data_IF_392636142605
#
_entry.id   IF_392636142605
#
_cell.length_a   1.000
_cell.length_b   1.000
_cell.length_c   1.000
_cell.angle_alpha   90.00
_cell.angle_beta   90.00
_cell.angle_gamma   90.00
#
_symmetry.space_group_name_H-M   'P 1'
#
loop_
_entity.id
_entity.type
_entity.pdbx_description
1 polymer ?
#
# COMPACT_ATOMS: atom_id res chain seq x y z
N UNK A 1 15.64 -12.69 -32.23
CA UNK A 1 14.67 -12.43 -31.86
C UNK A 1 13.99 -11.96 -31.40
N UNK A 2 13.07 -10.78 -32.31
CA UNK A 2 12.72 -9.64 -31.85
C UNK A 2 11.96 -9.80 -30.75
N UNK A 3 12.46 -8.88 -29.82
CA UNK A 3 11.53 -8.83 -28.62
C UNK A 3 10.60 -8.03 -28.63
N UNK A 4 9.23 -8.07 -29.13
CA UNK A 4 8.28 -7.15 -29.42
C UNK A 4 8.76 -5.87 -28.36
N UNK A 5 8.69 -4.72 -28.21
CA UNK A 5 8.30 -3.74 -27.15
C UNK A 5 7.06 -3.72 -26.40
N UNK A 6 7.56 -4.40 -25.46
CA UNK A 6 6.10 -4.63 -24.32
C UNK A 6 5.09 -3.37 -24.67
N UNK A 7 4.23 -3.51 -24.79
CA UNK A 7 2.98 -2.31 -25.01
C UNK A 7 3.26 -2.07 -23.40
N UNK A 8 3.48 -0.64 -23.37
CA UNK A 8 3.35 0.27 -22.50
C UNK A 8 1.75 0.51 -21.64
N UNK A 9 1.06 0.12 -20.72
CA UNK A 9 0.16 0.01 -20.56
C UNK A 9 -0.10 1.74 -19.89
N UNK A 10 -0.08 2.80 -20.57
CA UNK A 10 -0.44 4.46 -20.19
C UNK A 10 -1.44 4.48 -18.90
N UNK A 11 -1.86 3.30 -18.42
CA UNK A 11 -2.88 3.54 -17.62
C UNK A 11 -2.41 3.40 -16.34
N UNK A 12 -1.06 2.45 -16.37
CA UNK A 12 -0.58 2.30 -14.92
C UNK A 12 -0.04 3.19 -14.96
N UNK A 13 0.95 3.94 -15.72
CA UNK A 13 1.69 5.19 -15.54
C UNK A 13 0.86 6.15 -14.97
N UNK A 14 0.12 6.33 -15.18
CA UNK A 14 -1.24 7.64 -14.60
C UNK A 14 -1.59 7.22 -13.56
N UNK A 15 -1.88 6.10 -13.28
CA UNK A 15 -2.27 5.82 -11.94
C UNK A 15 -1.04 5.95 -11.28
N UNK A 16 0.39 5.83 -11.35
CA UNK A 16 1.16 6.10 -10.29
C UNK A 16 1.17 7.74 -10.40
N UNK A 17 0.87 8.61 -11.71
CA UNK A 17 1.22 10.02 -11.37
C UNK A 17 -0.02 9.92 -10.40
N UNK A 18 -1.67 9.64 -10.53
CA UNK A 18 -2.57 10.04 -9.38
C UNK A 18 -1.98 9.87 -8.02
N UNK A 19 -1.05 8.35 -7.76
CA UNK A 19 -0.85 8.38 -6.28
C UNK A 19 -0.17 9.21 -5.59
N UNK A 20 0.97 9.37 -6.65
CA UNK A 20 1.90 10.59 -6.14
C UNK A 20 1.77 11.92 -6.60
N UNK A 21 0.38 12.32 -7.13
CA UNK A 21 -0.22 13.57 -6.46
C UNK A 21 -1.21 13.69 -5.08
N UNK A 22 -1.52 12.59 -5.31
CA UNK A 22 -2.37 11.90 -3.46
C UNK A 22 -1.69 12.63 -2.57
N UNK A 23 -0.18 11.66 -2.61
CA UNK A 23 0.87 11.99 -1.63
C UNK A 23 1.59 13.33 -1.75
N UNK A 24 1.98 13.76 -2.30
CA UNK A 24 1.85 15.24 -2.13
C UNK A 24 1.18 16.37 -1.95
N UNK A 25 -0.52 15.90 -1.96
CA UNK A 25 -1.09 16.61 -1.21
C UNK A 25 -1.32 16.67 0.18
N UNK A 26 -1.57 15.19 0.48
CA UNK A 26 -1.33 14.98 1.88
C UNK A 26 -0.10 15.52 2.74
N UNK A 27 0.94 15.61 2.26
CA UNK A 27 2.04 16.37 2.58
C UNK A 27 2.09 17.84 2.65
N UNK A 28 1.32 18.53 2.13
CA UNK A 28 1.40 20.35 1.55
C UNK A 28 0.02 21.09 1.96
N UNK A 29 -0.64 20.46 1.80
CA UNK A 29 -2.28 20.54 2.32
C UNK A 29 -2.63 20.36 3.78
N UNK A 30 -3.25 21.43 4.54
CA UNK A 30 -3.47 20.83 5.57
C UNK A 30 -4.79 19.84 5.65
N UNK A 31 -4.38 18.60 6.48
CA UNK A 31 -5.69 17.46 6.82
C UNK A 31 -6.99 17.74 7.70
N UNK A 32 -6.77 18.83 8.31
CA UNK A 32 -7.38 19.40 9.55
C UNK A 32 -7.90 20.49 8.94
N UNK A 33 -9.21 21.17 9.09
CA UNK A 33 -9.61 22.70 9.01
C UNK A 33 -8.83 23.39 9.69
N UNK A 34 -8.64 24.42 9.27
CA UNK A 34 -8.07 25.51 10.44
C UNK A 34 -8.74 25.75 11.38
N UNK A 35 -8.41 25.62 12.88
CA UNK A 35 -9.00 25.72 14.28
C UNK A 35 -9.91 24.50 14.16
N UNK A 36 -10.36 23.59 13.63
CA UNK A 36 -11.02 22.25 14.08
C UNK A 36 -10.49 21.35 14.01
N UNK A 37 -11.90 20.30 14.54
CA UNK A 37 -11.23 18.49 14.21
C UNK A 37 -11.30 18.12 13.05
N UNK A 38 -11.85 19.00 12.32
CA UNK A 38 -13.15 18.16 10.65
C UNK A 38 -11.68 18.12 9.97
N UNK A 39 -11.84 17.15 9.57
CA UNK A 39 -11.03 16.60 8.41
C UNK A 39 -11.65 17.71 7.00
N UNK A 40 -10.63 18.17 6.33
CA UNK A 40 -10.49 18.48 4.83
C UNK A 40 -10.82 17.47 3.72
N UNK A 41 -11.18 18.32 2.71
CA UNK A 41 -11.27 16.89 1.02
C UNK A 41 -9.92 16.38 0.73
N UNK A 42 -9.01 17.13 1.28
CA UNK A 42 -7.28 16.17 0.98
C UNK A 42 -7.49 14.95 1.66
N UNK A 43 -7.85 15.05 3.32
CA UNK A 43 -7.61 14.39 4.26
C UNK A 43 -8.68 13.27 3.78
N UNK A 44 -9.98 13.29 3.19
CA UNK A 44 -10.83 12.31 3.25
C UNK A 44 -10.77 11.71 1.66
N UNK A 45 -9.74 12.13 0.66
CA UNK A 45 -9.97 11.70 -0.31
C UNK A 45 -8.35 10.78 -0.35
N UNK A 46 -7.44 12.04 -0.06
CA UNK A 46 -6.37 10.97 -0.45
C UNK A 46 -5.75 10.29 0.54
N UNK A 47 -5.73 10.66 2.13
CA UNK A 47 -5.32 10.02 3.49
C UNK A 47 -5.68 8.41 3.35
N UNK A 48 -4.05 7.75 3.55
CA UNK A 48 -3.81 6.15 3.18
C UNK A 48 -4.25 5.89 1.78
N UNK A 49 -5.13 6.02 1.22
CA UNK A 49 -5.01 5.81 -0.23
C UNK A 49 -4.24 6.09 -1.37
N UNK A 50 -3.68 7.62 -0.80
CA UNK A 50 -2.75 7.70 -1.84
C UNK A 50 -1.31 6.96 -2.26
N UNK A 51 -0.97 6.50 -0.80
CA UNK A 51 0.04 5.77 -0.45
C UNK A 51 -0.21 4.21 -0.83
N UNK A 52 -1.35 3.60 -0.53
CA UNK A 52 -1.86 2.49 -0.55
C UNK A 52 -2.29 1.68 -2.60
N UNK A 53 -2.47 3.25 -2.83
CA UNK A 53 -2.59 3.32 -4.31
C UNK A 53 -1.19 3.16 -5.14
N UNK A 54 -0.33 3.74 -4.58
CA UNK A 54 1.30 3.53 -4.74
C UNK A 54 1.69 2.30 -4.75
N UNK A 55 1.52 1.56 -3.55
CA UNK A 55 1.76 0.39 -3.15
C UNK A 55 1.44 -1.02 -4.14
N UNK A 56 0.12 -0.76 -4.12
CA UNK A 56 -0.55 -1.15 -5.51
C UNK A 56 0.54 -1.49 -6.47
N UNK A 57 0.35 -0.09 -6.90
CA UNK A 57 0.42 -0.29 -8.48
C UNK A 57 2.22 -0.64 -8.19
N UNK A 58 3.07 -0.36 -7.34
CA UNK A 58 3.81 -1.07 -7.52
C UNK A 58 3.97 -2.70 -7.47
N UNK A 59 2.81 -3.41 -6.72
CA UNK A 59 3.19 -4.37 -6.96
C UNK A 59 2.85 -4.54 -8.34
N UNK A 60 2.07 -3.98 -9.01
CA UNK A 60 1.67 -4.39 -10.42
C UNK A 60 2.97 -4.56 -11.12
N UNK A 61 3.71 -3.16 -10.62
CA UNK A 61 5.19 -3.18 -11.65
C UNK A 61 5.83 -4.43 -11.53
N UNK A 62 6.29 -4.87 -10.12
CA UNK A 62 6.87 -6.27 -10.13
C UNK A 62 6.33 -7.15 -11.03
N UNK A 63 5.27 -7.58 -10.97
CA UNK A 63 4.49 -8.61 -11.64
C UNK A 63 4.18 -8.54 -13.10
N UNK A 64 4.74 -6.97 -13.99
CA UNK A 64 5.39 -6.54 -15.07
C UNK A 64 6.65 -6.65 -15.45
N UNK A 65 7.18 -6.77 -14.63
CA UNK A 65 8.87 -6.93 -14.66
C UNK A 65 8.98 -8.36 -14.52
N UNK A 66 8.41 -9.43 -14.13
CA UNK A 66 8.97 -11.01 -13.54
C UNK A 66 7.48 -11.44 -15.01
N UNK A 67 7.52 -10.94 -16.28
CA UNK A 67 6.39 -11.43 -17.42
C UNK A 67 5.37 -11.32 -17.17
N UNK A 68 4.82 -10.32 -16.86
CA UNK A 68 3.04 -10.24 -16.39
C UNK A 68 2.24 -11.17 -16.41
N UNK A 69 1.07 -11.33 -17.21
CA UNK A 69 0.63 -12.76 -17.34
C UNK A 69 1.50 -13.94 -18.24
N UNK A 70 2.31 -13.99 -18.58
CA UNK A 70 3.15 -14.84 -19.12
C UNK A 70 4.49 -15.07 -18.35
N UNK A 71 4.75 -15.87 -17.05
CA UNK A 71 5.23 -15.57 -16.10
C UNK A 71 7.14 -16.00 -16.72
N UNK A 72 8.01 -15.43 -16.31
CA UNK A 72 9.08 -15.83 -16.57
C UNK A 72 9.68 -16.92 -16.04
N UNK A 73 10.61 -17.90 -16.48
CA UNK A 73 10.84 -19.34 -15.53
C UNK A 73 12.19 -19.23 -15.54
N UNK A 74 12.92 -19.91 -14.68
CA UNK A 74 14.24 -20.62 -14.63
C UNK A 74 15.16 -19.43 -14.12
N UNK A 75 15.94 -19.27 -15.01
CA UNK A 75 17.05 -18.45 -14.97
C UNK A 75 16.41 -16.92 -15.53
N UNK A 76 15.86 -16.33 -16.19
CA UNK A 76 14.85 -15.52 -16.27
C UNK A 76 14.56 -14.59 -14.78
N UNK A 77 13.77 -15.56 -14.28
CA UNK A 77 13.33 -15.22 -13.16
C UNK A 77 14.13 -15.04 -11.78
N UNK A 78 15.23 -15.45 -12.01
CA UNK A 78 16.16 -15.32 -10.83
C UNK A 78 17.11 -14.10 -11.06
N UNK A 79 17.08 -13.78 -12.50
CA UNK A 79 17.84 -12.31 -13.09
C UNK A 79 16.32 -11.35 -12.48
N UNK A 80 15.68 -11.42 -13.20
CA UNK A 80 14.43 -10.57 -12.40
C UNK A 80 14.76 -10.33 -11.36
N UNK A 81 14.15 -11.31 -10.20
CA UNK A 81 14.96 -11.27 -9.07
C UNK A 81 15.63 -10.77 -8.54
N UNK A 82 16.71 -10.79 -8.89
CA UNK A 82 17.76 -9.96 -8.34
C UNK A 82 17.95 -8.90 -9.00
N UNK A 83 17.07 -8.35 -10.43
CA UNK A 83 17.38 -6.94 -10.53
C UNK A 83 16.37 -6.30 -9.32
N UNK A 84 15.57 -6.86 -9.23
CA UNK A 84 14.27 -6.30 -7.92
C UNK A 84 15.12 -6.18 -6.70
N UNK A 85 16.29 -7.03 -6.36
CA UNK A 85 16.87 -6.54 -4.91
C UNK A 85 17.80 -6.01 -5.10
N UNK A 86 18.45 -5.58 -5.78
CA UNK A 86 19.40 -4.26 -6.43
C UNK A 86 18.85 -3.28 -5.84
N UNK A 87 17.44 -3.04 -7.33
CA UNK A 87 16.53 -1.73 -6.71
C UNK A 87 16.22 -1.55 -5.95
N UNK A 88 15.59 -2.86 -5.01
CA UNK A 88 15.32 -2.79 -3.40
C UNK A 88 15.80 -2.09 -2.22
N UNK A 89 17.57 -2.24 -2.34
CA UNK A 89 18.64 -2.21 -1.61
C UNK A 89 18.50 -0.24 -1.96
N UNK A 90 18.84 -0.28 -3.30
CA UNK A 90 18.87 1.54 -3.42
C UNK A 90 18.00 2.45 -3.32
N UNK A 91 16.58 1.69 -3.39
CA UNK A 91 15.36 2.63 -2.85
C UNK A 91 15.87 2.40 -1.18
N UNK A 92 15.87 1.73 -0.80
CA UNK A 92 16.21 1.60 1.13
C UNK A 92 17.32 2.61 1.22
N UNK A 93 18.72 2.58 0.69
CA UNK A 93 19.78 3.32 1.02
C UNK A 93 19.27 4.91 1.15
N UNK A 94 18.37 5.48 -0.28
CA UNK A 94 18.24 6.72 -0.34
C UNK A 94 16.83 6.85 0.44
N UNK A 95 16.16 6.16 1.20
CA UNK A 95 15.12 6.07 1.74
C UNK A 95 16.19 6.42 3.61
N UNK A 96 16.97 5.74 3.56
CA UNK A 96 17.89 6.04 5.12
C UNK A 96 18.76 7.35 4.85
N UNK A 97 19.26 7.76 3.52
CA UNK A 97 20.12 9.26 3.58
C UNK A 97 18.79 10.34 4.00
N UNK A 98 17.40 10.40 3.25
CA UNK A 98 16.56 11.17 3.12
C UNK A 98 15.99 11.09 4.52
N UNK A 99 15.61 10.42 5.40
CA UNK A 99 15.37 9.90 6.94
C UNK A 99 15.96 10.85 7.83
N UNK A 100 17.37 11.22 7.33
CA UNK A 100 18.10 11.90 8.00
C UNK A 100 17.90 13.30 8.04
N UNK A 101 16.68 13.68 6.78
CA UNK A 101 16.70 15.51 6.67
C UNK A 101 15.28 15.13 7.47
N UNK A 102 15.53 15.69 8.90
CA UNK A 102 14.48 16.61 9.67
C UNK A 102 12.97 16.72 9.18
N UNK A 103 12.60 15.87 8.82
CA UNK A 103 10.81 16.74 7.70
C UNK A 103 10.25 15.81 8.45
N UNK A 104 8.74 16.64 8.91
CA UNK A 104 7.52 16.22 9.27
C UNK A 104 6.99 15.41 8.32
N UNK A 105 7.53 14.33 7.00
CA UNK A 105 7.00 13.58 6.32
C UNK A 105 7.61 12.27 6.44
N UNK A 106 6.60 11.28 6.31
CA UNK A 106 7.10 9.68 6.84
C UNK A 106 7.35 9.18 5.53
N UNK A 107 8.52 9.15 5.34
CA UNK A 107 8.92 8.57 4.30
C UNK A 107 9.20 7.18 3.98
N UNK A 108 8.27 6.88 3.00
CA UNK A 108 8.09 5.55 3.02
C UNK A 108 9.30 4.22 2.36
N UNK A 109 10.14 4.87 1.42
CA UNK A 109 11.48 4.62 1.02
C UNK A 109 12.35 3.22 1.47
N UNK A 110 12.33 3.39 2.88
CA UNK A 110 13.26 2.74 3.14
C UNK A 110 12.06 0.94 3.77
N UNK A 111 11.00 1.58 4.16
CA UNK A 111 9.74 0.23 4.27
C UNK A 111 9.72 -0.66 2.75
N UNK A 112 9.50 0.36 1.43
CA UNK A 112 9.07 -0.11 0.57
C UNK A 112 10.31 -1.11 -0.06
N UNK A 113 11.73 -0.52 0.55
CA UNK A 113 13.05 -1.64 0.07
C UNK A 113 12.80 -2.81 0.52
N UNK A 114 12.37 -2.86 1.68
CA UNK A 114 12.52 -4.05 2.82
C UNK A 114 10.62 -5.03 1.71
N UNK A 115 9.91 -4.17 1.81
CA UNK A 115 8.65 -4.77 1.30
C UNK A 115 8.84 -5.35 -0.21
N UNK A 116 10.14 -5.06 -1.00
CA UNK A 116 9.94 -5.43 -2.25
C UNK A 116 11.20 -6.91 -2.06
N UNK A 117 11.95 -7.17 -1.30
CA UNK A 117 12.97 -7.88 -0.48
C UNK A 117 11.59 -9.24 -0.04
N UNK A 118 10.98 -8.76 0.71
CA UNK A 118 9.67 -9.72 1.31
C UNK A 118 8.98 -10.07 0.03
N UNK A 119 8.87 -9.37 -0.73
CA UNK A 119 7.77 -9.40 -2.22
C UNK A 119 8.36 -10.37 -3.08
N UNK A 120 9.84 -10.93 -2.91
CA UNK A 120 10.39 -11.61 -3.67
C UNK A 120 10.29 -13.06 -4.29
N UNK A 121 9.82 -14.09 -3.00
CA UNK A 121 9.32 -15.37 -2.85
C UNK A 121 7.88 -15.04 -4.08
N UNK A 122 7.04 -14.35 -4.15
CA UNK A 122 5.68 -14.36 -4.68
C UNK A 122 6.13 -13.98 -6.32
N UNK A 123 6.92 -13.71 -6.36
CA UNK A 123 7.46 -12.86 -7.84
C UNK A 123 7.16 -14.47 -8.71
N UNK A 124 7.24 -15.68 -8.55
CA UNK A 124 6.98 -16.75 -9.23
C UNK A 124 5.96 -16.99 -9.75
N UNK A 125 4.87 -16.52 -8.67
CA UNK A 125 3.51 -17.07 -8.65
C UNK A 125 2.53 -16.46 -10.15
N UNK A 126 1.49 -17.35 -10.25
CA UNK A 126 0.55 -17.29 -10.90
C UNK A 126 -0.96 -16.67 -10.48
N UNK A 127 -1.87 -16.11 -11.02
CA UNK A 127 -2.86 -15.32 -9.76
C UNK A 127 -3.67 -15.83 -9.25
N UNK A 128 -3.93 -17.78 -8.89
CA UNK A 128 -4.51 -18.10 -8.10
C UNK A 128 -4.12 -18.18 -7.08
N UNK A 129 -2.48 -18.62 -7.14
CA UNK A 129 -2.01 -18.52 -5.73
C UNK A 129 -1.96 -17.00 -4.76
N UNK A 130 -1.49 -15.76 -5.34
CA UNK A 130 -1.16 -14.64 -5.47
C UNK A 130 -2.81 -14.31 -4.93
N UNK A 131 -3.81 -14.48 -5.25
CA UNK A 131 -5.23 -13.68 -4.90
C UNK A 131 -5.71 -14.92 -3.85
N UNK A 132 -5.11 -16.10 -3.34
CA UNK A 132 -4.93 -16.46 -2.09
C UNK A 132 -4.32 -16.05 -1.24
N UNK A 133 -2.77 -15.88 -1.31
CA UNK A 133 -1.64 -15.01 -0.45
C UNK A 133 -2.64 -13.53 0.17
N UNK A 134 -2.83 -12.72 -1.07
CA UNK A 134 -3.68 -11.29 -1.08
C UNK A 134 -4.77 -11.35 0.07
N UNK A 135 -5.72 -12.21 -0.71
CA UNK A 135 -6.89 -12.54 0.40
C UNK A 135 -6.48 -13.27 2.02
N UNK A 136 -6.04 -14.34 2.29
CA UNK A 136 -5.16 -14.40 3.35
C UNK A 136 -4.20 -13.33 3.79
N UNK A 137 -3.72 -12.33 3.36
CA UNK A 137 -2.64 -11.79 4.01
C UNK A 137 -3.68 -10.62 4.54
N UNK A 138 -4.64 -10.16 3.69
CA UNK A 138 -5.41 -9.27 3.92
C UNK A 138 -6.25 -9.37 4.86
N UNK A 139 -6.66 -10.29 5.44
CA UNK A 139 -7.35 -11.39 6.37
C UNK A 139 -6.59 -11.15 7.97
N UNK A 140 -5.95 -12.02 7.71
CA UNK A 140 -5.39 -12.25 8.94
C UNK A 140 -3.46 -11.55 9.64
N UNK A 141 -2.89 -10.44 8.56
CA UNK A 141 -2.20 -10.29 9.19
C UNK A 141 -2.38 -9.02 9.82
N UNK A 142 -3.60 -8.48 10.01
CA UNK A 142 -4.03 -7.15 10.73
C UNK A 142 -4.47 -7.99 12.30
N UNK A 143 -4.90 -9.46 12.28
CA UNK A 143 -5.32 -9.73 13.37
C UNK A 143 -3.55 -10.22 14.00
N UNK A 144 -2.77 -11.12 13.53
CA UNK A 144 -1.44 -10.92 13.66
C UNK A 144 -0.87 -9.61 13.98
N UNK A 145 -0.69 -8.17 13.83
CA UNK A 145 -0.64 -7.79 13.99
C UNK A 145 -0.90 -7.04 15.50
N UNK A 146 -2.29 -6.81 15.39
CA UNK A 146 -2.89 -6.79 16.92
C UNK A 146 -2.57 -7.33 17.47
N UNK A 147 -2.60 -9.10 17.90
CA UNK A 147 -1.62 -9.72 18.84
C UNK A 147 0.03 -9.74 19.16
N UNK A 148 0.48 -9.13 18.09
CA UNK A 148 2.18 -8.95 18.23
C UNK A 148 2.14 -7.78 18.77
N UNK A 149 1.79 -6.62 18.79
CA UNK A 149 2.22 -5.49 18.79
C UNK A 149 2.59 -5.18 20.31
N UNK A 150 1.71 -5.52 21.20
CA UNK A 150 1.78 -5.44 22.88
C UNK A 150 3.26 -6.21 23.10
N UNK A 151 2.97 -7.72 22.92
CA UNK A 151 4.42 -8.34 23.05
C UNK A 151 5.45 -7.75 22.29
N UNK A 152 5.95 -7.48 21.58
CA UNK A 152 7.11 -6.94 20.67
C UNK A 152 7.19 -5.08 21.28
N UNK A 153 6.12 -4.31 21.81
CA UNK A 153 6.52 -3.30 22.19
C UNK A 153 7.04 -3.50 23.53
N UNK A 154 6.13 -4.15 24.40
CA UNK A 154 7.28 -4.86 25.53
C UNK A 154 8.56 -5.55 25.94
N UNK A 155 9.32 -5.48 24.54
CA UNK A 155 10.46 -6.28 24.18
C UNK A 155 11.42 -5.58 23.66
N UNK A 156 11.14 -4.55 23.52
CA UNK A 156 11.96 -3.24 22.99
C UNK A 156 12.18 -1.72 23.22
N UNK A 157 13.44 -1.29 23.60
CA UNK A 157 14.32 -0.21 24.38
C UNK A 157 15.00 0.78 23.34
N UNK A 158 15.10 1.84 23.09
CA UNK A 158 13.42 2.57 23.06
C UNK A 158 11.94 2.17 22.54
N UNK A 159 11.16 1.98 22.60
CA UNK A 159 9.98 1.74 22.38
C UNK A 159 9.12 2.50 21.45
N UNK A 160 9.92 3.17 20.86
CA UNK A 160 9.60 3.58 19.49
C UNK A 160 10.62 4.35 18.73
N UNK A 161 10.95 4.54 17.11
CA UNK A 161 11.86 5.26 16.26
C UNK A 161 11.63 6.35 17.22
N UNK A 162 10.47 7.01 16.90
CA UNK A 162 10.28 8.58 16.72
C UNK A 162 10.45 9.06 15.89
N UNK A 163 10.43 8.62 14.62
CA UNK A 163 10.55 9.10 13.14
C UNK A 163 10.76 8.57 12.09
N UNK A 164 11.21 9.09 11.04
CA UNK A 164 12.08 8.31 10.25
C UNK A 164 13.04 6.98 10.14
N UNK A 165 13.88 5.76 9.82
CA UNK A 165 14.17 4.99 9.82
C UNK A 165 15.81 5.69 9.44
N UNK A 166 16.62 6.02 10.25
CA UNK A 166 18.15 6.35 9.69
C UNK A 166 19.38 5.47 10.49
N UNK A 167 20.33 5.63 9.81
CA UNK A 167 21.45 4.77 10.28
C UNK A 167 22.06 4.69 11.49
N UNK A 168 21.91 5.63 12.16
CA UNK A 168 21.49 5.44 13.63
C UNK A 168 20.90 4.04 14.55
N UNK A 169 19.64 4.24 13.92
CA UNK A 169 18.93 3.06 14.29
C UNK A 169 19.44 1.37 13.88
N UNK A 170 20.58 1.19 13.03
CA UNK A 170 20.98 0.40 13.40
C UNK A 170 21.79 -0.51 14.28
N UNK A 171 22.18 0.58 15.38
CA UNK A 171 22.56 0.58 16.86
C UNK A 171 21.68 -0.41 17.77
N UNK A 172 20.15 -0.12 17.32
CA UNK A 172 18.65 -0.61 18.18
C UNK A 172 18.12 -1.52 17.62
N UNK A 173 19.09 -2.63 16.77
CA UNK A 173 18.54 -3.66 15.87
C UNK A 173 16.81 -3.97 16.37
N UNK A 174 16.44 -4.45 17.09
CA UNK A 174 15.38 -4.81 17.67
C UNK A 174 13.81 -3.82 17.58
N UNK A 175 14.04 -2.52 18.01
CA UNK A 175 13.31 -1.23 18.09
C UNK A 175 13.30 -0.64 16.10
N UNK A 176 14.21 -1.12 15.56
CA UNK A 176 14.32 -0.80 14.27
C UNK A 176 13.37 -2.35 13.68
N UNK A 177 13.85 -3.37 13.86
CA UNK A 177 12.76 -4.40 13.41
C UNK A 177 11.45 -4.26 13.81
N UNK A 178 11.30 -3.94 14.87
CA UNK A 178 9.94 -3.75 15.58
C UNK A 178 9.36 -2.47 14.58
N UNK A 179 9.41 -1.42 14.39
CA UNK A 179 9.02 -0.45 13.45
C UNK A 179 8.64 -1.10 12.20
N UNK A 180 9.49 -1.67 11.27
CA UNK A 180 9.55 -1.48 9.79
C UNK A 180 8.73 -2.84 10.21
N UNK A 181 8.55 -3.64 10.86
CA UNK A 181 7.69 -4.78 10.12
C UNK A 181 6.08 -4.64 11.50
N UNK A 182 6.04 -4.19 12.16
CA UNK A 182 4.42 -4.23 13.03
C UNK A 182 4.03 -2.64 13.47
N UNK A 183 4.92 -2.01 14.12
CA UNK A 183 4.85 -0.66 15.05
C UNK A 183 5.08 0.80 14.36
N UNK A 184 5.56 0.43 13.11
CA UNK A 184 6.03 2.04 12.85
C UNK A 184 4.70 2.43 11.62
N UNK A 185 4.97 3.44 10.78
CA UNK A 185 4.13 4.07 9.87
C UNK A 185 3.88 3.06 8.82
N UNK A 186 4.59 2.67 8.29
CA UNK A 186 4.27 1.48 7.10
C UNK A 186 4.41 -0.05 7.44
N UNK A 187 4.30 -0.60 8.33
CA UNK A 187 4.61 -1.93 8.47
C UNK A 187 4.51 -2.95 8.18
N UNK A 188 5.41 -3.46 7.42
CA UNK A 188 5.56 -4.29 5.99
C UNK A 188 4.84 -5.68 6.47
N UNK A 189 4.62 -5.84 7.65
CA UNK A 189 3.44 -7.26 7.75
C UNK A 189 2.24 -6.59 6.94
N UNK A 190 1.50 -5.73 7.99
CA UNK A 190 -0.08 -5.62 6.80
C UNK A 190 0.24 -5.34 5.51
N UNK A 191 1.71 -4.09 4.97
CA UNK A 191 1.59 -3.51 3.48
C UNK A 191 1.88 -4.26 2.29
N UNK A 192 2.52 -5.79 3.05
CA UNK A 192 2.04 -6.74 2.10
C UNK A 192 1.37 -7.09 1.30
N UNK A 193 0.27 -7.48 2.39
CA UNK A 193 -1.16 -7.26 1.35
C UNK A 193 -1.05 -6.60 0.07
N UNK A 194 -1.28 -5.00 -0.26
CA UNK A 194 -1.12 -4.00 -0.73
C UNK A 194 -0.05 -4.50 -2.56
N UNK A 195 0.53 -4.87 -1.73
CA UNK A 195 1.91 -5.25 -2.81
C UNK A 195 1.50 -6.66 -3.84
N UNK A 196 0.77 -7.77 -2.70
CA UNK A 196 0.01 -8.89 -3.46
C UNK A 196 -0.79 -8.62 -4.01
N UNK A 197 -2.09 -8.15 -3.65
CA UNK A 197 -2.93 -7.73 -4.45
C UNK A 197 -2.16 -6.93 -5.61
N UNK A 198 -1.36 -5.79 -5.84
CA UNK A 198 -1.14 -5.36 -7.16
C UNK A 198 -0.57 -6.45 -7.98
N UNK A 199 0.59 -7.25 -7.42
CA UNK A 199 0.99 -8.24 -8.39
C UNK A 199 -0.22 -9.31 -8.50
N UNK A 200 -0.51 -9.83 -8.14
CA UNK A 200 -2.07 -10.58 -8.52
C UNK A 200 -3.22 -9.62 -9.62
N UNK A 201 -3.12 -8.61 -9.42
CA UNK A 201 -3.77 -7.23 -10.28
C UNK A 201 -2.21 -7.60 -11.87
N UNK A 202 -1.00 -7.42 -11.84
CA UNK A 202 -0.25 -7.40 -12.64
C UNK A 202 -0.10 -8.75 -13.38
N UNK A 203 -0.96 -10.14 -12.62
CA UNK A 203 -0.88 -10.97 -13.47
C UNK A 203 -2.01 -11.33 -14.59
N UNK A 204 -2.96 -10.31 -14.46
CA UNK A 204 -4.69 -10.43 -14.81
C UNK A 204 -3.48 -9.44 -16.80
N UNK A 205 -4.54 -10.07 -17.41
CA UNK A 205 -5.10 -9.11 -19.26
C UNK A 205 -5.18 -7.87 -18.81
N UNK A 206 -4.49 -6.78 -18.19
CA UNK A 206 -4.87 -5.51 -18.05
C UNK A 206 -5.71 -4.98 -19.28
N UNK A 207 -5.10 -5.21 -20.42
CA UNK A 207 -5.63 -5.11 -21.58
C UNK A 207 -7.22 -4.93 -22.47
N UNK A 208 -7.75 -6.42 -21.43
CA UNK A 208 -9.13 -7.02 -21.94
C UNK A 208 -10.18 -5.84 -21.08
N UNK A 209 -11.03 -5.40 -21.63
CA UNK A 209 -12.45 -4.77 -21.12
C UNK A 209 -12.90 -5.46 -20.14
N UNK A 210 -13.40 -6.32 -20.24
CA UNK A 210 -13.77 -7.08 -19.03
C UNK A 210 -13.17 -7.18 -18.00
N UNK A 211 -11.41 -8.02 -18.13
CA UNK A 211 -10.78 -7.20 -16.43
C UNK A 211 -10.76 -6.02 -16.00
N UNK A 212 -10.75 -4.79 -16.89
CA UNK A 212 -10.92 -3.79 -16.13
C UNK A 212 -12.18 -2.98 -15.82
N UNK A 213 -13.29 -3.28 -16.57
CA UNK A 213 -14.82 -3.50 -15.64
C UNK A 213 -14.84 -4.19 -14.65
N UNK A 214 -14.49 -5.16 -14.51
CA UNK A 214 -14.17 -6.18 -13.16
C UNK A 214 -13.38 -5.70 -12.38
N UNK A 215 -12.40 -5.38 -12.56
CA UNK A 215 -11.53 -4.68 -11.18
C UNK A 215 -12.29 -3.66 -10.80
N UNK A 216 -12.89 -2.66 -11.76
CA UNK A 216 -13.75 -1.17 -11.50
C UNK A 216 -14.65 -1.78 -10.44
N UNK A 217 -15.86 -2.89 -11.14
CA UNK A 217 -16.67 -3.22 -10.24
C UNK A 217 -16.14 -3.85 -8.78
N UNK A 218 -15.17 -5.23 -8.97
CA UNK A 218 -14.78 -5.08 -7.65
C UNK A 218 -14.19 -4.66 -6.85
N UNK A 219 -13.36 -3.31 -7.25
CA UNK A 219 -12.55 -2.42 -6.54
C UNK A 219 -13.39 -1.53 -5.65
N UNK A 220 -14.66 -1.37 -6.41
CA UNK A 220 -15.42 -0.21 -5.64
C UNK A 220 -16.56 -0.99 -4.87
N UNK A 221 -16.83 -2.36 -5.15
CA UNK A 221 -17.39 -3.11 -4.01
C UNK A 221 -16.66 -3.55 -2.79
N UNK A 222 -15.42 -3.96 -3.13
CA UNK A 222 -14.77 -3.90 -1.33
C UNK A 222 -14.57 -2.72 -0.90
N UNK A 223 -14.42 -1.49 -1.33
CA UNK A 223 -13.88 0.15 -0.90
C UNK A 223 -15.00 0.37 -0.08
N UNK A 224 -16.35 0.33 -0.58
CA UNK A 224 -17.77 0.67 0.00
C UNK A 224 -17.98 0.21 0.79
N UNK A 225 -18.16 -1.46 0.42
CA UNK A 225 -17.87 -2.55 1.42
C UNK A 225 -17.42 -2.44 2.61
N UNK A 226 -16.46 -2.42 2.50
CA UNK A 226 -15.17 -2.34 4.04
C UNK A 226 -15.88 -0.79 4.70
N UNK A 227 -15.96 0.26 3.79
CA UNK A 227 -16.89 1.43 4.60
C UNK A 227 -17.87 1.38 5.60
N UNK A 228 -18.72 1.04 4.51
CA UNK A 228 -20.33 0.31 5.30
C UNK A 228 -20.25 -0.53 6.31
N UNK A 229 -19.64 -2.10 6.30
CA UNK A 229 -19.40 -2.37 7.54
C UNK A 229 -18.82 -1.95 8.37
N UNK A 230 -17.96 -1.30 8.42
CA UNK A 230 -16.93 -0.47 9.25
C UNK A 230 -17.70 0.55 10.47
N UNK A 231 -18.65 1.53 9.33
CA UNK A 231 -19.65 2.46 9.99
C UNK A 231 -20.35 1.12 10.56
N UNK A 232 -21.29 0.30 10.34
CA UNK A 232 -22.54 -0.48 10.78
C UNK A 232 -21.58 -0.88 12.65
N UNK A 233 -19.80 -1.65 12.29
CA UNK A 233 -19.62 -2.03 13.53
C UNK A 233 -19.48 -1.26 14.68
N UNK A 234 -18.97 0.07 14.23
CA UNK A 234 -18.64 1.45 15.01
C UNK A 234 -19.60 1.90 15.11
N UNK A 235 -20.51 2.46 14.65
CA UNK A 235 -21.69 3.04 15.00
C UNK A 235 -23.34 2.05 15.96
N UNK A 236 -23.49 1.43 14.85
CA UNK A 236 -24.56 0.77 15.46
C UNK A 236 -24.39 -0.45 16.48
N UNK A 237 -23.33 -1.11 16.25
CA UNK A 237 -22.65 -2.46 16.62
C UNK A 237 -22.05 -2.02 18.45
N UNK A 238 -21.60 -0.14 17.99
CA UNK A 238 -21.29 0.14 19.51
C UNK A 238 -19.82 -0.12 19.40
N UNK A 239 -19.28 -0.27 18.62
CA UNK A 239 -17.82 -0.41 18.56
C UNK A 239 -16.75 0.62 18.93
N UNK A 240 -17.41 1.81 18.53
CA UNK A 240 -17.10 3.53 18.75
C UNK A 240 -16.89 3.67 19.92
N UNK A 241 -18.27 3.30 20.69
CA UNK A 241 -18.53 3.86 22.44
C UNK A 241 -17.82 2.57 23.37
N UNK A 242 -17.10 1.39 22.66
CA UNK A 242 -16.11 0.11 23.23
C UNK A 242 -14.58 0.90 23.13
N UNK A 243 -14.35 1.55 22.02
CA UNK A 243 -13.04 2.15 21.62
C UNK A 243 -13.07 3.35 22.78
N UNK A 244 -13.95 4.17 22.65
CA UNK A 244 -13.48 5.47 23.73
C UNK A 244 -13.44 5.08 24.91
N UNK A 245 -13.81 3.81 25.19
CA UNK A 245 -13.51 3.26 26.77
C UNK A 245 -11.93 2.76 26.93
N UNK A 246 -11.50 2.58 25.89
CA UNK A 246 -9.65 2.15 25.96
C UNK A 246 -9.22 3.61 26.72
N UNK A 247 -7.80 3.66 27.03
CA UNK A 247 -6.96 4.55 27.29
C UNK A 247 -6.45 4.94 26.06
N UNK A 248 -6.22 5.00 24.90
CA UNK A 248 -6.22 6.12 23.71
C UNK A 248 -7.47 6.14 23.40
N UNK A 249 -8.48 5.69 23.39
CA UNK A 249 -9.44 6.10 22.94
C UNK A 249 -10.29 7.07 23.48
N UNK A 250 -9.78 6.91 24.39
CA UNK A 250 -10.50 8.57 25.56
C UNK A 250 -9.48 9.77 25.63
N UNK A 251 -8.17 9.63 25.29
CA UNK A 251 -6.91 10.46 25.18
C UNK A 251 -7.10 11.20 24.04
N UNK A 252 -7.54 10.76 22.95
CA UNK A 252 -7.55 11.55 21.30
C UNK A 252 -8.62 11.71 21.01
N UNK A 253 -8.56 13.12 19.94
CA UNK A 253 -10.10 12.77 19.39
C UNK A 253 -10.60 12.15 18.41
N UNK A 254 -10.79 10.71 18.46
CA UNK A 254 -10.92 9.51 17.99
C UNK A 254 -11.48 9.76 16.76
N UNK A 255 -12.55 10.48 17.04
CA UNK A 255 -13.65 10.32 16.44
C UNK A 255 -13.35 11.21 14.52
N UNK A 256 -12.37 12.00 15.22
CA UNK A 256 -12.02 13.10 14.26
C UNK A 256 -10.49 12.29 13.79
N UNK A 257 -9.95 11.56 14.10
CA UNK A 257 -8.75 10.81 13.30
C UNK A 257 -9.18 9.45 12.93
N UNK A 258 -10.30 8.98 12.81
CA UNK A 258 -10.53 7.99 12.09
C UNK A 258 -11.43 8.70 10.93
N UNK A 259 -11.37 9.72 10.58
CA UNK A 259 -11.71 10.21 9.33
C UNK A 259 -10.14 10.06 8.28
N UNK A 260 -9.20 10.89 9.37
CA UNK A 260 -7.89 11.57 8.88
C UNK A 260 -6.59 10.58 8.92
N UNK A 261 -6.18 9.58 9.71
CA UNK A 261 -5.41 8.59 10.30
C UNK A 261 -5.65 8.67 10.96
N UNK A 262 -4.86 6.93 11.88
CA UNK A 262 -4.43 6.65 13.33
C UNK A 262 -2.84 6.46 13.63
N UNK A 263 -2.31 7.01 12.78
CA UNK A 263 -0.72 6.69 12.91
C UNK A 263 -0.69 7.30 13.68
N UNK A 264 0.13 6.58 15.07
CA UNK A 264 0.56 6.12 16.09
C UNK A 264 -0.23 6.27 17.48
N UNK A 265 -1.32 5.91 17.07
CA UNK A 265 -2.78 5.57 18.12
C UNK A 265 -1.96 4.14 18.40
N UNK A 266 -1.83 3.48 19.79
CA UNK A 266 -2.17 2.67 20.25
C UNK A 266 -3.37 1.77 19.82
N UNK A 267 -3.63 0.65 19.19
CA UNK A 267 -4.22 0.00 18.91
C UNK A 267 -5.19 -1.31 19.44
N UNK A 268 -4.65 -1.36 20.94
CA UNK A 268 -4.51 -1.95 21.89
C UNK A 268 -6.00 -2.58 22.95
N UNK A 269 -6.20 -3.39 23.67
CA UNK A 269 -7.27 -2.74 24.66
C UNK A 269 -8.09 -3.54 23.71
N UNK A 270 -8.81 -3.45 22.89
CA UNK A 270 -10.49 -4.12 22.42
C UNK A 270 -9.79 -4.09 21.19
N UNK A 271 -10.81 -5.29 20.57
CA UNK A 271 -11.03 -5.93 19.60
C UNK A 271 -11.41 -5.34 18.65
N UNK A 272 -12.44 -4.11 18.89
CA UNK A 272 -13.10 -3.28 18.09
C UNK A 272 -11.87 -2.77 17.28
N UNK A 273 -10.91 -2.57 17.69
CA UNK A 273 -10.22 -1.52 16.48
C UNK A 273 -9.65 -2.27 15.39
N UNK A 274 -10.10 -3.67 15.01
CA UNK A 274 -10.20 -4.33 14.01
C UNK A 274 -11.25 -4.11 13.38
N UNK A 275 -12.20 -3.30 13.61
CA UNK A 275 -13.39 -2.75 13.03
C UNK A 275 -13.11 -1.74 12.40
N UNK A 276 -12.04 -0.67 12.83
CA UNK A 276 -11.42 0.39 12.28
C UNK A 276 -11.72 0.25 10.82
N UNK A 277 -11.73 1.29 9.74
CA UNK A 277 -10.96 1.49 8.48
C UNK A 277 -10.27 2.72 8.11
N UNK A 278 -9.94 3.29 9.03
CA UNK A 278 -9.45 4.81 9.23
C UNK A 278 -7.96 5.24 8.43
N UNK A 279 -7.67 5.69 7.81
CA UNK A 279 -5.99 5.54 7.34
C UNK A 279 -5.08 5.19 8.02
N UNK A 280 -4.36 4.38 7.51
CA UNK A 280 -2.93 4.06 8.33
C UNK A 280 -3.07 3.27 10.11
N UNK A 281 -4.93 2.41 9.64
CA UNK A 281 -5.09 1.99 11.02
C UNK A 281 -4.24 0.73 10.70
N UNK A 282 -4.15 0.17 9.50
CA UNK A 282 -4.07 -1.03 8.99
C UNK A 282 -4.36 -2.19 9.44
N UNK A 283 -5.96 -2.15 9.32
CA UNK A 283 -7.25 -2.89 9.68
C UNK A 283 -7.80 -4.01 8.32
N UNK A 284 -8.45 -4.95 9.04
CA UNK A 284 -8.54 -5.76 7.36
C UNK A 284 -9.41 -4.65 6.70
N UNK A 285 -10.47 -4.31 7.41
CA UNK A 285 -11.42 -3.14 6.59
C UNK A 285 -10.64 -1.81 6.10
N UNK A 286 -9.42 -0.99 6.58
CA UNK A 286 -8.51 -0.05 5.84
C UNK A 286 -7.81 -1.22 4.68
N UNK A 287 -7.14 -2.20 4.77
CA UNK A 287 -6.63 -3.11 4.18
C UNK A 287 -8.00 -3.15 2.47
N UNK A 288 -8.83 -3.56 2.74
CA UNK A 288 -9.33 -3.92 1.96
C UNK A 288 -10.16 -3.00 1.19
N UNK A 289 -10.59 -1.70 2.05
CA UNK A 289 -10.84 -0.23 1.38
C UNK A 289 -9.89 0.28 0.63
N UNK A 290 -8.72 0.41 0.86
CA UNK A 290 -7.36 1.12 0.50
C UNK A 290 -7.13 -0.17 -1.14
N UNK A 291 -7.22 -1.07 -0.73
CA UNK A 291 -6.71 -1.81 -2.18
C UNK A 291 -7.85 -1.79 -3.35
N UNK A 292 -9.24 -1.81 -2.69
CA UNK A 292 -10.82 -1.79 -3.42
C UNK A 292 -10.53 -0.21 -4.29
N UNK A 293 -10.36 0.66 -3.11
CA UNK A 293 -9.95 2.01 -4.08
C UNK A 293 -9.24 1.78 -5.25
N UNK A 294 -7.89 1.48 -4.85
CA UNK A 294 -6.51 1.83 -5.49
C UNK A 294 -6.90 0.39 -6.78
N UNK A 295 -7.01 -0.31 -6.18
CA UNK A 295 -8.08 -1.12 -7.93
C UNK A 295 -9.07 -0.42 -8.72
N UNK A 296 -9.92 0.44 -8.21
CA UNK A 296 -11.10 1.16 -8.93
C UNK A 296 -9.91 2.80 -9.76
N UNK A 297 -8.96 2.75 -8.85
CA UNK A 297 -8.44 4.35 -9.66
C UNK A 297 -7.46 3.46 -10.89
N UNK A 298 -7.31 2.40 -10.57
CA UNK A 298 -5.99 1.49 -11.86
C UNK A 298 -6.93 1.32 -12.83
N UNK A 299 -8.16 0.96 -12.33
CA UNK A 299 -9.09 0.52 -13.88
C UNK A 299 -10.08 1.48 -14.49
N UNK A 300 -10.25 3.16 -14.33
CA UNK A 300 -10.27 4.35 -14.38
C UNK A 300 -9.42 4.85 -15.19
N UNK A 301 -8.02 4.50 -14.56
CA UNK A 301 -7.07 4.97 -15.71
C UNK A 301 -6.51 4.24 -17.03
N UNK A 302 -7.05 2.88 -16.68
CA UNK A 302 -6.80 1.86 -17.96
C UNK A 302 -7.96 2.18 -19.02
N UNK A 303 -8.90 2.59 -18.39
CA UNK A 303 -10.37 2.82 -19.25
C UNK A 303 -9.95 4.07 -19.89
N UNK A 304 -10.03 5.33 -19.38
CA UNK A 304 -9.69 6.37 -19.61
C UNK A 304 -8.74 6.20 -21.15
N UNK A 305 -7.60 5.78 -21.07
CA UNK A 305 -6.30 5.61 -21.84
C UNK A 305 -6.05 4.90 -22.64
N UNK A 306 -7.82 3.80 -22.85
CA UNK A 306 -7.70 2.83 -23.89
C UNK A 306 -8.17 3.90 -25.04
N UNK A 307 -8.86 4.86 -24.87
CA UNK A 307 -9.69 5.68 -26.18
C UNK A 307 -8.32 6.49 -26.66
N UNK A 308 -6.69 6.63 -26.06
CA UNK A 308 -5.42 7.19 -26.49
C UNK A 308 -4.32 6.47 -26.52
N UNK A 309 -4.39 5.59 -27.96
CA UNK A 309 -3.59 4.34 -28.12
C UNK A 309 -2.49 5.34 -28.11
N UNK A 310 -0.71 4.81 -27.34
CA UNK A 310 0.54 5.79 -27.57
C UNK A 310 0.76 5.81 -29.07
N UNK A 311 1.83 6.85 -29.31
CA UNK A 311 1.72 7.03 -30.97
C UNK A 311 2.86 6.25 -31.09
N UNK A 312 2.59 5.50 -32.00
CA UNK A 312 2.95 4.44 -32.76
C UNK A 312 4.57 4.83 -33.10
N UNK A 313 5.72 4.24 -32.34
CA UNK A 313 7.08 4.49 -32.23
C UNK A 313 7.08 4.35 -33.72
N UNK A 314 7.61 5.19 -34.50
CA UNK A 314 7.67 4.93 -36.25
C UNK A 314 8.80 4.00 -36.21
N UNK A 315 8.32 2.91 -36.91
CA UNK A 315 9.66 1.92 -37.39
C UNK A 315 10.32 2.54 -38.94
N UNK A 316 11.09 2.47 -38.62
CA UNK A 316 12.04 3.06 -39.39
C UNK A 316 12.23 1.57 -39.98
N UNK A 317 11.67 1.41 -41.38
CA UNK A 317 12.18 0.36 -42.16
C UNK A 317 13.27 0.40 -42.51
N UNK A 318 14.53 -0.36 -42.41
CA UNK A 318 15.03 0.36 -43.15
C UNK A 318 14.79 -0.52 -45.18
N UNK A 319 15.51 1.19 -45.93
CA UNK A 319 15.18 0.61 -47.07
C UNK A 319 16.50 0.29 -47.52
N UNK A 320 15.88 -0.73 -47.77
CA UNK A 320 17.46 -1.60 -49.04
C UNK A 320 16.69 -0.95 -50.81
N UNK A 321 17.82 -0.90 -51.37
CA UNK A 321 18.39 -1.95 -52.14
C UNK A 321 19.41 -2.75 -51.84
#
# INVERSE_FOLDING_TARGET
MHTKPARRLTGIDAARGVALFGMMSTHVLPLYTPGTTEATWTALLFSGRASGLFAVVAGVGLALLTGGSTLHRDHTLSADRRGIAVRAVVIALIGLVLGGVETNIAIILFHYGVLFLVALPFTGLRVKPLAAWAAGWLLLAPVAAYLLRPVVAAGVDPESLGGNPVFDHFLVPQTLAADIFLTGYYPVLQWLGFLLVGMMLGRLDLSRLGVQLGLLGAGVAAAVGAKLLSAQLLGPGGGLAALLGTPDGSRYPLEAMLDVGLAGVDQSGSWWWLAVSAPHSGTTLDLVHVAGSAAAVVAVCLLLTRRFPPPRSCRCRPRGP
#
